data_IF_701494980684
#
_entry.id   IF_701494980684
#
_cell.length_a   1.000
_cell.length_b   1.000
_cell.length_c   1.000
_cell.angle_alpha   90.00
_cell.angle_beta   90.00
_cell.angle_gamma   90.00
#
_symmetry.space_group_name_H-M   'P 1'
#
loop_
_entity.id
_entity.type
_entity.pdbx_description
1 polymer ?
#
# COMPACT_ATOMS: atom_id res chain seq x y z
N UNK A 1 21.01 -0.74 -2.50
CA UNK A 1 21.04 0.62 -2.03
C UNK A 1 19.74 0.18 -0.88
N UNK A 2 20.39 0.67 0.49
CA UNK A 2 19.11 0.16 1.64
C UNK A 2 19.45 1.42 2.38
N UNK A 3 18.29 2.06 2.63
CA UNK A 3 18.15 3.34 3.55
C UNK A 3 17.59 2.64 5.09
N UNK A 4 18.81 2.96 6.04
CA UNK A 4 18.68 2.32 6.95
C UNK A 4 18.44 3.61 8.00
N UNK A 5 18.38 4.68 7.65
CA UNK A 5 18.23 5.75 8.59
C UNK A 5 17.22 7.02 7.55
N UNK A 6 17.06 7.87 8.56
CA UNK A 6 16.29 8.97 7.92
C UNK A 6 14.16 8.60 7.55
N UNK A 7 13.87 9.92 7.06
CA UNK A 7 12.51 10.11 6.44
C UNK A 7 12.52 8.76 5.83
N UNK A 8 12.87 8.72 4.38
CA UNK A 8 12.57 7.41 3.85
C UNK A 8 13.16 6.13 3.66
N UNK A 9 13.41 5.95 5.57
CA UNK A 9 13.70 4.40 5.59
C UNK A 9 11.80 3.64 5.44
N UNK A 10 10.72 4.54 5.94
CA UNK A 10 9.63 3.76 5.89
C UNK A 10 8.43 4.62 4.86
N UNK A 11 9.02 4.88 3.78
CA UNK A 11 8.17 5.34 2.90
C UNK A 11 6.47 5.21 2.20
N UNK A 12 6.37 3.52 2.67
CA UNK A 12 4.99 3.43 2.87
C UNK A 12 3.99 4.04 4.28
N UNK A 13 4.61 4.30 5.02
CA UNK A 13 4.11 4.69 6.20
C UNK A 13 3.88 5.99 5.79
N UNK A 14 5.06 6.89 5.30
CA UNK A 14 4.84 7.91 4.97
C UNK A 14 3.36 8.27 4.12
N UNK A 15 3.54 7.51 2.95
CA UNK A 15 2.59 7.82 2.03
C UNK A 15 1.58 7.19 2.17
N UNK A 16 0.89 6.53 3.43
CA UNK A 16 -0.24 6.08 4.32
C UNK A 16 -0.77 7.20 5.05
N UNK A 17 0.41 7.86 5.61
CA UNK A 17 0.31 9.20 6.43
C UNK A 17 -0.57 10.27 6.04
N UNK A 18 0.04 10.51 4.41
CA UNK A 18 -0.45 11.76 3.40
C UNK A 18 -1.87 11.11 2.69
N UNK A 19 -2.02 9.95 2.78
CA UNK A 19 -3.77 9.44 2.24
C UNK A 19 -4.31 10.06 3.35
N UNK A 20 -3.80 9.53 4.25
CA UNK A 20 -4.80 9.97 5.94
C UNK A 20 -4.92 11.25 5.97
N UNK A 21 -3.91 12.23 5.91
CA UNK A 21 -4.33 13.55 5.87
C UNK A 21 -5.09 13.99 4.58
N UNK A 22 -5.24 13.71 3.30
CA UNK A 22 -6.26 13.91 2.39
C UNK A 22 -7.51 13.51 2.59
N UNK A 23 -7.49 12.33 3.43
CA UNK A 23 -9.00 11.65 3.51
C UNK A 23 -9.97 12.86 4.44
N UNK A 24 -9.14 13.05 5.62
CA UNK A 24 -9.39 14.46 6.74
C UNK A 24 -9.34 15.44 6.22
N UNK A 25 -8.95 16.20 5.26
CA UNK A 25 -9.31 17.46 4.28
C UNK A 25 -9.91 17.41 3.24
N UNK A 26 -10.49 16.31 2.67
CA UNK A 26 -11.78 15.90 1.98
C UNK A 26 -12.76 15.99 2.80
N UNK A 27 -12.84 15.16 4.07
CA UNK A 27 -14.15 15.29 4.75
C UNK A 27 -14.28 16.32 5.44
N UNK A 28 -13.76 17.36 5.71
CA UNK A 28 -13.59 18.61 6.16
C UNK A 28 -14.82 19.07 5.60
N UNK A 29 -14.27 19.39 3.87
CA UNK A 29 -15.29 19.69 3.28
C UNK A 29 -16.12 18.91 2.72
N UNK A 30 -16.88 18.04 3.80
CA UNK A 30 -18.01 17.40 3.17
C UNK A 30 -17.96 16.10 2.75
N UNK A 31 -16.92 15.82 1.78
CA UNK A 31 -17.46 14.63 0.83
C UNK A 31 -17.42 13.62 1.39
N UNK A 32 -17.88 12.68 1.34
CA UNK A 32 -17.99 11.02 1.64
C UNK A 32 -16.76 10.45 1.36
N UNK A 33 -16.09 9.88 2.35
CA UNK A 33 -14.28 9.14 2.07
C UNK A 33 -14.81 7.96 2.66
N UNK A 34 -14.49 7.26 1.80
CA UNK A 34 -14.05 5.97 2.32
C UNK A 34 -12.75 5.24 3.26
N UNK A 35 -12.36 5.07 3.98
CA UNK A 35 -11.23 4.44 4.95
C UNK A 35 -10.06 3.88 3.85
N UNK A 36 -10.11 3.28 2.84
CA UNK A 36 -10.09 2.07 2.33
C UNK A 36 -9.24 2.54 1.10
N UNK A 37 -8.02 2.50 0.63
CA UNK A 37 -7.46 3.00 -0.59
C UNK A 37 -7.49 2.16 -1.65
N UNK A 38 -7.75 2.81 -2.64
CA UNK A 38 -7.44 2.00 -4.01
C UNK A 38 -5.58 2.54 -4.60
N UNK A 39 -5.48 1.42 -4.58
CA UNK A 39 -3.67 2.37 -5.43
C UNK A 39 -3.53 1.63 -6.37
N UNK A 40 -2.99 1.90 -7.25
CA UNK A 40 -2.48 1.89 -8.80
C UNK A 40 -0.89 2.27 -9.07
N UNK A 41 -0.11 1.10 -9.78
CA UNK A 41 0.88 1.40 -9.95
C UNK A 41 1.57 0.58 -11.63
N UNK A 42 2.50 0.98 -12.04
CA UNK A 42 2.82 0.56 -13.59
C UNK A 42 4.72 0.48 -12.99
N UNK A 43 5.35 -0.43 -13.56
CA UNK A 43 7.22 -0.50 -13.32
C UNK A 43 7.07 0.04 -11.84
N UNK A 44 8.50 0.47 -11.56
CA UNK A 44 8.90 1.12 -10.24
C UNK A 44 7.67 1.11 -9.29
N UNK A 45 6.19 1.32 -10.08
CA UNK A 45 5.48 1.70 -8.90
C UNK A 45 4.59 0.56 -8.77
N UNK A 46 4.46 -0.04 -9.57
CA UNK A 46 3.89 -1.68 -10.06
C UNK A 46 4.53 -2.17 -8.89
N UNK A 47 6.02 -2.53 -8.89
CA UNK A 47 6.96 -3.19 -7.61
C UNK A 47 6.47 -2.87 -6.41
N UNK A 48 6.54 -1.14 -6.04
CA UNK A 48 5.57 -0.75 -4.78
C UNK A 48 4.14 -0.90 -4.22
N UNK A 49 3.69 -0.19 -5.32
CA UNK A 49 2.08 -0.87 -4.90
C UNK A 49 1.81 -2.39 -4.63
N UNK A 50 2.61 -3.20 -5.37
CA UNK A 50 2.28 -5.04 -4.89
C UNK A 50 2.92 -5.02 -3.13
N UNK A 51 4.18 -4.57 -2.82
CA UNK A 51 5.00 -4.44 -1.87
C UNK A 51 4.10 -3.73 -0.73
N UNK A 52 3.74 -2.81 -1.11
CA UNK A 52 2.53 -1.91 -0.22
C UNK A 52 1.40 -2.53 0.20
N UNK A 53 0.40 -3.61 -0.64
CA UNK A 53 -0.46 -4.05 -0.51
C UNK A 53 -0.10 -5.58 0.74
N UNK A 54 1.15 -5.98 0.30
CA UNK A 54 1.79 -7.03 0.94
C UNK A 54 2.21 -6.18 2.81
N UNK A 55 2.11 -5.24 2.74
CA UNK A 55 2.88 -4.68 4.44
C UNK A 55 1.44 -3.78 4.93
N UNK A 56 0.31 -3.77 4.60
CA UNK A 56 -0.89 -3.07 4.67
C UNK A 56 -2.21 -3.87 4.17
N UNK A 57 -2.21 -4.99 3.96
CA UNK A 57 -3.34 -4.95 3.20
C UNK A 57 -4.69 -5.16 3.79
N UNK A 58 -4.89 -4.39 5.28
CA UNK A 58 -5.95 -3.77 6.06
C UNK A 58 -6.54 -2.49 5.39
N UNK A 59 -5.42 -1.61 5.10
CA UNK A 59 -5.90 -0.31 4.55
C UNK A 59 -6.09 -0.37 2.55
N UNK A 60 -6.42 -1.34 2.32
CA UNK A 60 -6.58 -1.72 0.92
C UNK A 60 -8.29 -1.94 0.45
N UNK A 61 -8.70 -1.28 -0.73
CA UNK A 61 -9.95 -1.88 -1.06
C UNK A 61 -9.70 -2.56 -2.35
N UNK A 62 -8.39 -2.36 -3.38
CA UNK A 62 -7.93 -3.14 -4.38
C UNK A 62 -6.85 -2.12 -4.52
N UNK A 63 -5.87 -3.23 -5.53
CA UNK A 63 -4.27 -2.65 -5.91
C UNK A 63 -4.48 -3.19 -7.00
N UNK A 64 -3.90 -2.52 -8.24
CA UNK A 64 -3.50 -2.65 -9.49
C UNK A 64 -2.24 -2.64 -9.83
N UNK A 65 -1.26 -3.21 -9.54
CA UNK A 65 0.17 -3.59 -10.32
C UNK A 65 0.55 -4.42 -11.34
N UNK A 66 0.82 -3.23 -12.41
CA UNK A 66 1.63 -3.63 -13.50
C UNK A 66 3.15 -3.95 -13.99
N UNK A 67 3.66 -3.95 -14.45
CA UNK A 67 5.01 -4.77 -14.52
C UNK A 67 6.04 -5.01 -13.86
N UNK A 68 5.05 -5.56 -12.32
CA UNK A 68 6.41 -5.88 -11.18
C UNK A 68 6.85 -7.15 -11.67
N UNK A 69 8.10 -6.74 -11.09
CA UNK A 69 8.73 -7.72 -11.06
C UNK A 69 8.38 -9.21 -10.98
N UNK A 70 9.33 -10.37 -11.21
CA UNK A 70 8.91 -11.87 -11.49
C UNK A 70 8.31 -12.53 -10.43
N UNK A 71 8.19 -12.10 -9.04
CA UNK A 71 8.19 -12.48 -7.78
C UNK A 71 6.68 -11.72 -6.97
N UNK A 72 5.17 -11.86 -7.46
CA UNK A 72 4.51 -10.57 -6.54
C UNK A 72 4.25 -11.43 -5.23
N UNK A 73 4.62 -10.24 -4.51
CA UNK A 73 4.24 -10.59 -2.59
C UNK A 73 2.18 -10.43 -2.83
N UNK A 74 1.93 -12.17 -2.40
CA UNK A 74 0.43 -12.35 -1.87
C UNK A 74 -0.11 -11.73 -0.64
N UNK A 75 -0.80 -10.56 -1.04
CA UNK A 75 -1.31 -9.67 0.88
C UNK A 75 -2.24 -10.29 1.48
N UNK A 76 -1.77 -11.90 2.24
CA UNK A 76 -2.36 -12.57 2.57
C UNK A 76 -1.79 -13.56 3.88
N UNK A 77 -2.03 -13.87 4.80
CA UNK A 77 -1.36 -14.61 5.97
C UNK A 77 -1.35 -15.99 6.18
N UNK A 78 -2.01 -16.81 5.13
CA UNK A 78 -2.43 -18.50 4.86
C UNK A 78 -2.96 -18.54 3.40
N UNK A 79 -2.08 -19.58 2.91
CA UNK A 79 -2.91 -19.96 2.19
C UNK A 79 -3.08 -22.29 2.08
N UNK A 80 -4.49 -21.88 1.36
CA UNK A 80 -4.82 -23.11 1.87
C UNK A 80 -5.17 -23.73 2.98
N UNK A 81 -5.44 -22.69 3.98
CA UNK A 81 -5.90 -22.96 5.28
C UNK A 81 -4.61 -23.30 6.08
N UNK A 82 -3.11 -22.96 5.27
CA UNK A 82 -1.99 -23.28 6.07
C UNK A 82 -1.37 -22.07 6.08
N UNK A 83 -1.19 -21.48 7.60
CA UNK A 83 -0.25 -20.15 7.84
C UNK A 83 1.18 -19.91 6.58
N UNK A 84 0.96 -19.08 6.13
CA UNK A 84 2.49 -18.40 5.90
C UNK A 84 3.43 -18.31 6.57
N UNK A 85 5.05 -18.73 6.83
CA UNK A 85 5.92 -18.23 7.33
C UNK A 85 5.98 -16.10 7.50
#
# INVERSE_FOLDING_TARGET
MHIKEGPAVRLDLQLLSMAIDAQKKLAAQKYIVENKLLIVGFSASGTFSNRFAFLHPDKLLAVVSGAVNAFPKLPVNALNKQALP
#
